data_IF_131980352802
#
_entry.id   IF_131980352802
#
_cell.length_a   1.000
_cell.length_b   1.000
_cell.length_c   1.000
_cell.angle_alpha   90.00
_cell.angle_beta   90.00
_cell.angle_gamma   90.00
#
_symmetry.space_group_name_H-M   'P 1'
#
loop_
_entity.id
_entity.type
_entity.pdbx_description
1 polymer ?
#
# COMPACT_ATOMS: atom_id res chain seq x y z
N UNK A 1 -37.95 25.38 29.05
CA UNK A 1 -38.62 25.33 27.52
C UNK A 1 -38.59 26.48 27.33
N UNK A 2 -36.95 27.13 26.85
CA UNK A 2 -36.97 28.67 26.02
C UNK A 2 -36.55 28.34 24.87
N UNK A 3 -37.74 28.73 23.54
CA UNK A 3 -36.78 28.95 22.59
C UNK A 3 -36.22 30.22 22.24
N UNK A 4 -35.07 30.70 21.65
CA UNK A 4 -34.46 31.52 21.21
C UNK A 4 -34.55 31.55 19.66
N UNK A 5 -34.86 32.55 18.73
CA UNK A 5 -35.11 33.02 17.81
C UNK A 5 -33.51 33.18 17.00
N UNK A 6 -33.37 32.24 16.05
CA UNK A 6 -32.50 33.15 14.74
C UNK A 6 -33.07 34.77 14.26
N UNK A 7 -31.98 35.08 14.19
CA UNK A 7 -31.57 36.72 13.78
C UNK A 7 -31.13 36.72 12.27
N UNK A 8 -31.65 36.94 11.30
CA UNK A 8 -31.08 36.66 9.50
C UNK A 8 -30.89 38.12 9.70
N UNK A 9 -29.56 38.12 9.03
CA UNK A 9 -29.15 39.52 8.25
C UNK A 9 -28.90 39.84 7.01
N UNK A 10 -30.12 40.40 6.59
CA UNK A 10 -29.97 40.57 4.78
C UNK A 10 -29.20 41.77 4.75
N UNK A 11 -27.99 41.80 3.78
CA UNK A 11 -27.68 42.84 3.13
C UNK A 11 -27.65 42.63 1.63
N UNK A 12 -28.17 44.21 1.10
CA UNK A 12 -28.53 44.17 0.11
C UNK A 12 -27.48 45.05 -0.72
N UNK A 13 -26.95 44.41 -2.04
CA UNK A 13 -26.68 45.26 -2.90
C UNK A 13 -26.26 46.57 -3.28
N UNK A 14 -24.64 46.95 -3.65
CA UNK A 14 -24.96 48.00 -4.78
C UNK A 14 -24.13 47.67 -5.95
N UNK A 15 -25.25 47.83 -7.21
CA UNK A 15 -24.83 47.62 -8.90
C UNK A 15 -24.01 48.82 -9.04
N UNK A 16 -22.80 48.39 -9.61
CA UNK A 16 -21.83 49.31 -10.90
C UNK A 16 -21.48 48.17 -11.70
N UNK A 17 -21.66 47.94 -13.11
CA UNK A 17 -20.74 48.73 -13.75
C UNK A 17 -20.08 48.14 -14.66
N UNK A 18 -20.05 47.12 -15.59
CA UNK A 18 -19.28 47.09 -16.45
C UNK A 18 -17.52 47.15 -16.42
N UNK A 19 -16.78 46.27 -16.72
CA UNK A 19 -15.94 45.94 -17.54
C UNK A 19 -15.77 44.85 -18.35
N UNK A 20 -15.39 44.25 -19.32
CA UNK A 20 -15.15 43.48 -20.16
C UNK A 20 -13.71 43.00 -20.23
N UNK A 21 -13.75 41.72 -20.15
CA UNK A 21 -12.19 40.25 -19.89
C UNK A 21 -12.48 38.83 -18.92
N UNK A 22 -12.58 38.20 -19.30
CA UNK A 22 -12.23 37.15 -18.58
C UNK A 22 -12.69 35.82 -19.27
N UNK A 23 -11.53 35.46 -19.03
CA UNK A 23 -11.14 33.70 -19.95
C UNK A 23 -11.81 32.50 -19.59
N UNK A 24 -12.56 31.85 -20.11
CA UNK A 24 -13.90 30.74 -19.85
C UNK A 24 -12.57 30.18 -19.35
N UNK A 25 -12.26 29.29 -17.85
CA UNK A 25 -11.78 28.22 -17.75
C UNK A 25 -12.72 27.13 -17.88
N UNK A 26 -12.73 26.57 -19.21
CA UNK A 26 -13.36 25.50 -19.13
C UNK A 26 -12.84 24.38 -18.13
N UNK A 27 -13.22 24.29 -17.10
CA UNK A 27 -12.74 22.39 -16.41
C UNK A 27 -13.14 21.28 -16.71
N UNK A 28 -11.66 21.00 -17.43
CA UNK A 28 -12.06 19.70 -18.19
C UNK A 28 -11.78 18.83 -17.20
N UNK A 29 -13.20 18.23 -17.26
CA UNK A 29 -13.09 16.84 -16.45
C UNK A 29 -12.49 15.69 -16.95
N UNK A 30 -11.41 15.76 -16.80
CA UNK A 30 -10.81 14.56 -17.48
C UNK A 30 -11.08 13.36 -17.18
N UNK A 31 -11.89 12.84 -17.80
CA UNK A 31 -12.76 11.12 -18.27
C UNK A 31 -11.29 10.25 -18.44
N UNK A 32 -10.43 9.74 -17.84
CA UNK A 32 -9.67 8.92 -17.99
C UNK A 32 -10.33 7.22 -18.21
N UNK A 33 -9.83 6.70 -19.42
CA UNK A 33 -10.57 5.78 -19.83
C UNK A 33 -9.07 4.80 -19.47
N UNK A 34 -9.48 4.25 -18.61
CA UNK A 34 -8.05 3.10 -18.64
C UNK A 34 -8.95 1.24 -18.70
N UNK A 35 -8.17 0.93 -19.54
CA UNK A 35 -8.24 -0.75 -19.29
C UNK A 35 -7.73 -1.50 -19.00
N UNK A 36 -8.48 -2.26 -17.62
CA UNK A 36 -7.93 -3.36 -16.88
C UNK A 36 -7.25 -3.88 -17.34
N UNK A 37 -6.10 -4.51 -16.73
CA UNK A 37 -5.17 -5.95 -16.66
C UNK A 37 -6.54 -6.80 -16.62
N UNK A 38 -6.92 -7.88 -17.95
CA UNK A 38 -8.41 -8.84 -17.43
C UNK A 38 -7.20 -9.71 -16.91
N UNK A 39 -7.70 -10.26 -16.26
CA UNK A 39 -7.36 -11.68 -15.62
C UNK A 39 -6.63 -12.65 -16.49
N UNK A 40 -5.51 -12.29 -16.96
CA UNK A 40 -5.05 -13.21 -18.21
C UNK A 40 -4.76 -14.48 -17.32
N UNK A 41 -5.17 -15.51 -17.68
CA UNK A 41 -5.21 -16.94 -17.12
C UNK A 41 -3.86 -17.56 -17.98
N UNK A 42 -2.89 -17.12 -17.05
CA UNK A 42 -1.40 -17.78 -17.75
C UNK A 42 -1.82 -19.57 -18.49
N UNK A 43 -1.24 -19.48 -19.33
CA UNK A 43 -0.86 -20.65 -19.99
C UNK A 43 0.45 -20.93 -20.00
N UNK A 44 1.06 -22.07 -19.54
CA UNK A 44 2.73 -22.47 -19.16
C UNK A 44 3.27 -22.25 -20.76
N UNK A 45 4.30 -21.81 -20.83
CA UNK A 45 5.74 -22.11 -21.78
C UNK A 45 6.90 -22.55 -20.53
N UNK A 46 7.19 -23.80 -21.27
CA UNK A 46 8.66 -24.42 -20.46
C UNK A 46 10.16 -23.54 -21.68
N UNK A 47 10.51 -22.75 -20.40
CA UNK A 47 11.94 -22.00 -21.14
C UNK A 47 13.05 -22.90 -20.26
N UNK A 48 14.14 -23.54 -20.57
CA UNK A 48 15.09 -23.82 -20.50
C UNK A 48 16.32 -23.38 -20.11
N UNK A 49 16.77 -23.66 -18.32
CA UNK A 49 18.14 -23.14 -18.22
C UNK A 49 19.48 -23.15 -18.39
N UNK A 50 20.14 -22.07 -18.70
CA UNK A 50 21.29 -21.46 -18.90
C UNK A 50 22.03 -20.69 -17.68
N UNK A 51 22.78 -21.16 -17.17
CA UNK A 51 23.48 -20.18 -15.53
C UNK A 51 24.82 -19.81 -15.87
N UNK A 52 25.46 -18.34 -16.36
CA UNK A 52 26.87 -18.57 -15.96
C UNK A 52 26.89 -18.67 -14.78
N UNK A 53 28.25 -18.51 -13.90
CA UNK A 53 28.76 -18.38 -12.57
C UNK A 53 29.11 -16.98 -12.33
N UNK A 54 28.82 -16.60 -10.74
CA UNK A 54 29.34 -15.70 -10.43
C UNK A 54 30.10 -15.65 -9.46
N UNK A 55 31.03 -15.38 -8.89
CA UNK A 55 32.29 -15.40 -7.79
C UNK A 55 31.74 -15.43 -6.26
N UNK A 56 32.42 -15.47 -5.43
CA UNK A 56 31.76 -15.88 -4.02
C UNK A 56 32.06 -14.43 -3.31
N UNK A 57 30.64 -14.02 -2.61
CA UNK A 57 31.07 -13.23 -1.38
C UNK A 57 30.48 -14.28 -0.03
N UNK A 58 31.22 -13.74 1.33
CA UNK A 58 31.16 -14.13 2.26
C UNK A 58 30.36 -14.94 3.19
N UNK A 59 29.99 -16.60 3.11
CA UNK A 59 29.23 -16.71 3.96
C UNK A 59 28.95 -16.64 5.20
N UNK A 60 27.15 -16.19 5.48
CA UNK A 60 26.93 -16.91 6.50
C UNK A 60 26.25 -17.66 6.60
N UNK A 61 27.04 -18.97 7.64
CA UNK A 61 26.75 -20.65 7.38
C UNK A 61 25.30 -20.65 8.08
N UNK A 62 24.42 -20.29 7.50
CA UNK A 62 23.03 -20.89 8.07
C UNK A 62 22.88 -22.53 7.92
N UNK A 63 23.18 -23.31 8.72
CA UNK A 63 23.42 -24.53 8.58
C UNK A 63 21.85 -25.07 8.79
N UNK A 64 21.45 -24.95 6.99
CA UNK A 64 20.41 -26.22 6.92
C UNK A 64 20.74 -27.54 7.43
N UNK A 65 20.00 -27.98 8.69
CA UNK A 65 20.12 -29.37 8.71
C UNK A 65 19.02 -30.28 7.54
N UNK A 66 19.52 -30.62 6.35
CA UNK A 66 18.65 -31.58 6.11
C UNK A 66 18.20 -32.32 7.05
N UNK A 67 17.19 -32.39 7.66
CA UNK A 67 16.58 -33.81 8.69
C UNK A 67 16.40 -34.80 7.95
N UNK A 68 17.44 -35.76 8.43
CA UNK A 68 17.64 -37.06 7.91
C UNK A 68 16.08 -38.10 8.16
N UNK A 69 15.56 -38.84 7.36
CA UNK A 69 14.07 -39.37 8.16
C UNK A 69 14.02 -40.24 9.48
N UNK A 70 15.31 -40.64 9.82
CA UNK A 70 15.62 -41.24 10.94
C UNK A 70 15.64 -40.13 12.44
N UNK A 71 15.93 -38.79 11.91
CA UNK A 71 15.61 -37.80 13.44
C UNK A 71 14.12 -37.67 13.50
N UNK A 72 13.09 -37.70 12.54
CA UNK A 72 11.89 -37.70 12.57
C UNK A 72 11.71 -38.28 13.48
N UNK A 73 11.94 -40.04 13.12
CA UNK A 73 11.41 -40.85 14.01
C UNK A 73 12.23 -41.06 15.22
N UNK A 74 12.96 -40.74 15.94
CA UNK A 74 13.29 -40.34 17.23
C UNK A 74 12.81 -39.46 17.52
N UNK A 75 12.58 -38.19 17.08
CA UNK A 75 11.92 -37.23 17.80
C UNK A 75 10.39 -37.41 17.80
N UNK A 76 9.76 -38.45 17.27
CA UNK A 76 8.50 -38.88 17.45
C UNK A 76 7.99 -40.16 18.43
N UNK A 77 9.30 -40.83 18.47
CA UNK A 77 9.53 -41.86 19.40
C UNK A 77 9.95 -41.03 20.99
N UNK A 78 10.10 -39.63 20.82
CA UNK A 78 10.21 -39.07 22.32
C UNK A 78 8.89 -38.57 22.64
N UNK A 79 7.89 -38.25 22.18
CA UNK A 79 6.70 -38.23 22.33
C UNK A 79 6.31 -36.44 22.04
N UNK A 80 7.77 -35.66 21.60
CA UNK A 80 7.41 -35.14 21.39
C UNK A 80 6.88 -33.60 20.36
N UNK A 81 6.07 -33.88 20.86
CA UNK A 81 4.68 -32.65 19.46
C UNK A 81 6.01 -31.52 19.43
N UNK A 82 6.51 -31.59 18.72
CA UNK A 82 7.21 -30.21 17.95
C UNK A 82 6.19 -28.96 17.68
N UNK A 83 4.98 -29.37 16.88
CA UNK A 83 4.17 -28.32 17.16
C UNK A 83 3.60 -27.58 18.08
N UNK A 84 3.90 -28.17 18.83
CA UNK A 84 3.02 -27.82 20.65
C UNK A 84 4.34 -26.88 20.84
N UNK A 85 5.52 -26.71 20.09
CA UNK A 85 6.45 -25.98 20.45
C UNK A 85 6.44 -24.31 19.46
N UNK A 86 5.30 -24.46 18.59
CA UNK A 86 5.24 -23.57 17.75
C UNK A 86 4.48 -22.19 18.66
N UNK A 87 5.25 -21.06 18.52
CA UNK A 87 5.11 -19.94 18.98
C UNK A 87 3.94 -19.74 19.00
N UNK A 88 3.01 -19.50 19.81
CA UNK A 88 1.58 -19.24 20.03
C UNK A 88 1.14 -18.15 19.40
N UNK A 89 0.00 -18.50 17.90
CA UNK A 89 0.04 -17.56 17.15
C UNK A 89 -0.38 -16.21 17.92
N UNK A 90 0.81 -14.87 17.78
CA UNK A 90 0.66 -13.73 18.00
C UNK A 90 -1.01 -13.27 17.77
N UNK A 91 -1.70 -13.04 18.82
CA UNK A 91 -2.98 -12.94 18.88
C UNK A 91 -2.58 -11.56 18.73
N UNK A 92 -3.88 -11.64 17.71
CA UNK A 92 -3.94 -10.30 17.09
C UNK A 92 -3.79 -9.56 15.87
N UNK A 93 -2.53 -10.67 15.13
CA UNK A 93 -1.75 -9.87 14.02
C UNK A 93 -3.01 -9.81 12.87
N UNK A 94 -2.97 -9.15 11.58
CA UNK A 94 -3.85 -9.12 10.50
C UNK A 94 -4.52 -10.31 10.23
N UNK A 95 -3.51 -11.24 9.73
CA UNK A 95 -4.66 -12.44 9.37
C UNK A 95 -5.20 -12.88 9.94
N UNK A 96 -5.65 -13.08 11.36
CA UNK A 96 -5.90 -13.67 12.30
C UNK A 96 -7.21 -13.21 12.54
N UNK A 97 -7.41 -12.20 12.35
CA UNK A 97 -8.27 -11.06 12.57
C UNK A 97 -9.34 -11.04 11.39
N UNK A 98 -8.60 -11.00 10.10
CA UNK A 98 -9.35 -11.35 8.52
C UNK A 98 -9.99 -12.56 8.84
N UNK A 99 -9.67 -14.00 9.35
CA UNK A 99 -10.16 -15.11 9.64
C UNK A 99 -11.20 -15.49 10.18
N UNK A 100 -11.00 -15.01 11.70
CA UNK A 100 -12.27 -14.55 12.13
C UNK A 100 -13.54 -13.57 11.90
N UNK A 101 -13.30 -12.89 10.91
CA UNK A 101 -14.21 -12.57 9.95
C UNK A 101 -14.36 -12.77 8.73
N UNK A 102 -14.13 -14.60 8.62
CA UNK A 102 -14.21 -15.18 7.37
C UNK A 102 -14.08 -15.06 6.56
N UNK A 103 -12.80 -14.14 5.97
CA UNK A 103 -11.65 -14.04 5.37
C UNK A 103 -11.67 -15.35 4.44
N UNK A 104 -11.87 -15.52 2.93
CA UNK A 104 -11.42 -16.71 2.71
C UNK A 104 -9.73 -16.22 1.63
N UNK A 105 -9.21 -16.77 2.17
CA UNK A 105 -7.64 -16.17 1.45
C UNK A 105 -7.58 -17.09 0.21
N UNK A 106 -6.10 -16.01 -0.75
CA UNK A 106 -5.94 -16.97 -2.39
C UNK A 106 -5.11 -18.29 -1.77
N UNK A 107 -5.26 -19.13 -2.46
CA UNK A 107 -4.22 -20.63 -2.51
C UNK A 107 -3.27 -20.23 -2.14
N UNK A 108 -1.97 -20.94 -1.61
CA UNK A 108 -0.51 -20.89 -1.84
C UNK A 108 0.11 -20.70 -3.42
N UNK A 109 -0.75 -21.00 -4.51
CA UNK A 109 -0.37 -20.97 -5.70
C UNK A 109 -0.77 -19.58 -6.21
N UNK A 110 -1.85 -19.09 -5.50
CA UNK A 110 -2.76 -18.06 -6.33
C UNK A 110 -2.04 -16.44 -5.16
N UNK A 111 -1.13 -17.21 -4.22
CA UNK A 111 -0.65 -15.88 -3.32
C UNK A 111 0.31 -14.88 -3.87
N UNK A 112 -0.25 -13.62 -3.86
CA UNK A 112 0.57 -12.86 -4.63
C UNK A 112 1.96 -12.49 -3.96
N UNK A 113 3.11 -13.21 -4.83
CA UNK A 113 4.90 -12.69 -4.32
C UNK A 113 5.14 -11.47 -4.07
N UNK A 114 5.32 -11.20 -2.99
CA UNK A 114 5.98 -9.38 -3.00
C UNK A 114 7.47 -9.68 -2.67
N UNK A 115 8.28 -8.97 -2.92
CA UNK A 115 10.00 -8.95 -2.86
C UNK A 115 10.15 -9.58 -1.72
N UNK A 116 9.87 -9.66 -0.28
CA UNK A 116 9.89 -10.23 0.09
C UNK A 116 9.94 -12.11 1.20
N UNK A 117 8.58 -12.34 0.66
CA UNK A 117 8.15 -13.57 0.34
C UNK A 117 6.92 -13.26 -0.27
N UNK A 118 6.18 -14.53 0.25
CA UNK A 118 4.25 -14.85 0.25
C UNK A 118 4.00 -14.07 1.48
N UNK A 119 3.22 -12.86 1.09
CA UNK A 119 2.25 -12.37 1.45
C UNK A 119 0.56 -13.04 2.03
N UNK A 120 0.03 -13.97 2.55
CA UNK A 120 -1.65 -13.97 2.90
C UNK A 120 -2.35 -12.65 2.38
N UNK A 121 -3.09 -12.65 1.34
CA UNK A 121 -4.41 -11.51 1.54
C UNK A 121 -5.86 -12.16 1.11
N UNK A 122 -6.49 -11.34 2.08
CA UNK A 122 -7.96 -12.18 1.62
C UNK A 122 -8.22 -12.03 0.28
N UNK A 123 -8.41 -13.06 -0.75
CA UNK A 123 -9.72 -12.84 -1.57
C UNK A 123 -10.77 -12.25 -1.39
N UNK A 124 -11.95 -12.51 -0.58
CA UNK A 124 -13.28 -12.54 -0.24
C UNK A 124 -13.55 -12.34 1.18
N UNK A 125 -14.18 -11.86 1.43
CA UNK A 125 -15.09 -11.56 2.62
C UNK A 125 -16.46 -12.43 2.37
N UNK A 126 -17.11 -13.17 1.38
CA UNK A 126 -17.99 -13.71 0.75
C UNK A 126 -19.66 -12.30 0.89
N UNK A 127 -19.04 -11.40 1.07
CA UNK A 127 -20.08 -10.03 1.23
C UNK A 127 -20.23 -8.98 0.00
N UNK A 128 -19.81 -9.31 -1.37
CA UNK A 128 -19.31 -8.76 -2.52
C UNK A 128 -20.59 -7.86 -2.67
N UNK A 129 -22.17 -8.02 -2.48
CA UNK A 129 -22.96 -6.56 -2.64
C UNK A 129 -22.99 -5.82 -1.59
N UNK A 130 -22.40 -6.01 -0.01
CA UNK A 130 -22.21 -4.98 0.86
C UNK A 130 -21.03 -4.57 0.74
N UNK A 131 -20.16 -4.67 -0.05
CA UNK A 131 -19.30 -4.15 -0.24
C UNK A 131 -19.30 -3.53 -1.62
N UNK A 132 -19.93 -3.37 -2.34
CA UNK A 132 -20.32 -2.54 -3.54
C UNK A 132 -21.09 -1.37 -2.75
N UNK A 133 -22.46 -2.02 -1.98
CA UNK A 133 -23.41 -0.82 -1.61
C UNK A 133 -22.15 0.45 -0.85
N UNK A 134 -21.70 -0.29 -0.20
CA UNK A 134 -20.56 0.31 1.31
C UNK A 134 -19.52 1.46 -0.04
N UNK A 135 -19.00 0.77 -1.05
CA UNK A 135 -18.22 1.25 -1.52
C UNK A 135 -18.70 2.63 -2.35
N UNK A 136 -20.03 3.18 -2.19
CA UNK A 136 -20.67 3.77 -3.24
C UNK A 136 -21.50 4.84 -2.17
N UNK A 137 -21.60 4.34 -1.22
CA UNK A 137 -22.39 4.60 -0.09
C UNK A 137 -21.65 5.16 1.46
N UNK A 138 -20.96 4.28 2.14
CA UNK A 138 -20.13 4.59 3.03
C UNK A 138 -18.29 4.49 2.30
N UNK A 139 -17.69 3.72 3.41
CA UNK A 139 -16.28 3.66 3.15
C UNK A 139 -16.26 1.94 2.96
N UNK A 140 -15.25 1.40 2.65
CA UNK A 140 -14.41 0.10 2.73
C UNK A 140 -13.22 -0.37 3.08
N UNK A 141 -12.73 -1.01 3.10
CA UNK A 141 -11.35 -1.16 3.83
C UNK A 141 -10.81 -2.64 2.91
N UNK A 142 -9.40 -2.45 2.66
CA UNK A 142 -8.94 -3.05 1.92
C UNK A 142 -7.24 -3.76 2.40
N UNK A 143 -7.20 -4.91 2.32
CA UNK A 143 -5.60 -5.43 3.22
C UNK A 143 -4.86 -5.38 1.43
N UNK A 144 -3.69 -4.06 1.25
CA UNK A 144 -3.05 -4.53 0.14
C UNK A 144 -1.61 -4.47 1.15
N UNK A 145 -1.30 -5.70 1.36
CA UNK A 145 -0.21 -6.24 2.07
C UNK A 145 0.95 -6.52 1.39
N UNK A 146 -0.01 -7.08 0.27
CA UNK A 146 1.01 -8.01 -0.83
C UNK A 146 2.21 -7.27 -1.90
N UNK A 147 1.87 -5.30 -1.70
CA UNK A 147 1.96 -4.39 -2.35
C UNK A 147 3.88 -4.51 -1.69
N UNK A 148 5.00 -4.47 -2.74
CA UNK A 148 6.14 -4.02 -1.77
C UNK A 148 5.91 -2.58 -1.29
N UNK A 149 6.73 -2.89 -0.64
CA UNK A 149 7.11 -1.49 0.35
C UNK A 149 9.00 -0.96 0.84
N UNK A 150 9.33 0.25 0.21
CA UNK A 150 10.50 0.09 0.45
C UNK A 150 10.97 1.62 1.22
N UNK A 151 11.70 1.59 1.69
CA UNK A 151 11.95 3.07 2.40
C UNK A 151 13.33 3.52 1.77
N UNK A 152 13.70 4.89 0.79
CA UNK A 152 14.46 5.39 0.82
C UNK A 152 14.91 6.28 1.53
N UNK A 153 16.41 6.16 2.60
CA UNK A 153 16.95 7.02 3.32
C UNK A 153 18.12 7.67 3.11
N UNK A 154 18.55 8.54 3.81
CA UNK A 154 19.88 8.97 3.55
C UNK A 154 19.78 10.55 2.86
N UNK A 155 20.97 11.54 2.63
CA UNK A 155 20.82 12.91 1.88
C UNK A 155 20.53 12.56 0.72
N UNK A 156 20.93 11.56 -0.07
CA UNK A 156 20.89 11.54 -1.46
C UNK A 156 19.51 11.01 -1.82
N UNK A 157 18.85 10.74 -0.93
CA UNK A 157 17.52 10.63 -1.39
C UNK A 157 16.74 10.41 -2.68
N UNK A 158 16.90 11.89 -2.85
CA UNK A 158 15.72 12.57 -3.82
C UNK A 158 16.42 11.74 -5.26
N UNK A 159 17.56 12.02 -5.66
CA UNK A 159 18.41 12.09 -6.59
C UNK A 159 18.61 10.68 -6.87
N UNK A 160 18.77 10.04 -5.97
CA UNK A 160 18.83 8.49 -6.10
C UNK A 160 17.06 7.77 -6.53
N UNK A 161 16.10 8.19 -5.90
CA UNK A 161 14.78 8.55 -6.67
C UNK A 161 14.21 8.75 -7.67
N UNK A 162 15.17 9.96 -7.90
CA UNK A 162 14.91 10.64 -9.79
C UNK A 162 15.81 9.60 -10.64
N UNK A 163 17.33 8.93 -10.43
CA UNK A 163 17.90 8.25 -11.16
C UNK A 163 16.62 7.15 -11.54
N UNK A 164 16.22 6.15 -10.54
CA UNK A 164 15.75 5.16 -10.67
C UNK A 164 14.51 4.93 -11.27
N UNK A 165 14.15 5.97 -11.05
CA UNK A 165 12.68 6.36 -12.42
C UNK A 165 13.39 6.59 -13.41
N UNK A 166 14.48 7.89 -13.71
CA UNK A 166 14.62 7.24 -15.33
C UNK A 166 15.34 6.28 -15.98
N UNK A 167 15.81 5.21 -15.09
CA UNK A 167 16.11 3.61 -15.65
C UNK A 167 14.72 3.01 -15.63
N UNK A 168 13.71 3.21 -14.53
CA UNK A 168 12.59 2.50 -15.54
C UNK A 168 11.76 3.33 -16.32
N UNK A 169 11.60 4.44 -16.96
CA UNK A 169 11.62 5.21 -18.26
C UNK A 169 10.87 5.89 -17.86
N UNK A 170 10.88 6.58 -16.55
CA UNK A 170 10.06 7.51 -16.23
C UNK A 170 10.19 9.01 -16.69
N UNK A 171 9.45 9.96 -17.27
CA UNK A 171 9.72 11.01 -17.85
C UNK A 171 9.64 12.41 -17.40
N UNK A 172 9.40 12.17 -16.00
CA UNK A 172 9.03 13.45 -14.96
C UNK A 172 10.16 14.39 -14.30
N UNK A 173 10.18 15.24 -14.26
CA UNK A 173 10.98 16.05 -12.98
C UNK A 173 10.05 15.38 -12.06
N UNK A 174 10.35 15.23 -10.76
CA UNK A 174 9.95 14.86 -8.95
C UNK A 174 10.11 15.76 -8.30
N UNK A 175 8.84 16.38 -8.26
CA UNK A 175 8.99 17.62 -7.50
C UNK A 175 8.28 17.42 -6.41
N UNK A 176 8.87 15.82 -5.96
CA UNK A 176 9.08 15.39 -4.43
C UNK A 176 10.02 16.03 -3.36
N UNK A 177 9.31 17.47 -2.76
CA UNK A 177 10.12 17.62 -1.74
C UNK A 177 9.69 17.86 -0.50
N UNK A 178 10.55 17.80 0.67
CA UNK A 178 10.31 17.02 2.12
C UNK A 178 8.96 17.93 2.71
N UNK A 179 8.02 18.17 1.82
CA UNK A 179 6.62 18.61 2.28
C UNK A 179 5.52 18.06 2.51
N UNK A 180 6.11 16.58 2.85
CA UNK A 180 5.03 15.66 3.13
C UNK A 180 3.71 15.50 1.67
N UNK A 181 4.36 15.43 0.50
CA UNK A 181 3.77 15.37 -0.95
C UNK A 181 3.39 13.49 -0.65
N UNK A 182 2.88 13.06 -1.46
CA UNK A 182 2.78 12.05 -2.59
C UNK A 182 2.45 12.02 -4.21
N UNK A 183 3.40 11.56 -4.67
CA UNK A 183 3.33 11.58 -6.23
C UNK A 183 3.63 9.55 -7.04
N UNK A 184 2.43 9.27 -7.79
CA UNK A 184 2.49 8.84 -8.70
C UNK A 184 3.69 8.46 -9.19
N UNK A 185 4.45 7.78 -9.46
CA UNK A 185 5.53 7.23 -10.10
C UNK A 185 5.06 6.99 -11.43
N UNK A 186 5.18 7.31 -12.38
CA UNK A 186 4.61 7.10 -13.89
C UNK A 186 6.07 6.66 -14.82
N UNK A 187 5.96 5.60 -15.99
CA UNK A 187 7.12 5.20 -16.35
C UNK A 187 6.47 4.60 -17.70
N UNK A 188 7.37 5.53 -18.73
CA UNK A 188 6.76 5.44 -19.95
C UNK A 188 7.64 3.81 -20.84
N UNK A 189 6.26 3.20 -20.58
CA UNK A 189 6.21 2.27 -20.91
C UNK A 189 5.08 1.71 -22.19
N UNK A 190 5.09 2.66 -23.34
CA UNK A 190 4.65 2.67 -24.18
C UNK A 190 2.66 3.18 -23.76
N UNK A 191 1.83 3.16 -24.76
CA UNK A 191 0.46 4.27 -24.41
C UNK A 191 -0.46 3.53 -23.12
N UNK A 192 0.18 2.10 -22.67
CA UNK A 192 -0.87 1.61 -21.81
C UNK A 192 -0.79 1.20 -19.76
N UNK A 193 0.89 1.06 -20.11
CA UNK A 193 0.92 1.16 -18.21
C UNK A 193 1.56 2.25 -17.81
N UNK A 194 0.72 3.02 -17.08
CA UNK A 194 0.32 4.58 -16.69
C UNK A 194 0.95 4.66 -15.36
N UNK A 195 0.81 3.46 -14.35
CA UNK A 195 1.19 3.59 -12.96
C UNK A 195 1.70 2.41 -12.03
N UNK A 196 3.27 2.70 -11.65
CA UNK A 196 4.03 1.55 -10.97
C UNK A 196 4.95 1.67 -9.78
N UNK A 197 4.70 2.55 -9.01
CA UNK A 197 4.97 2.63 -7.80
C UNK A 197 4.13 4.06 -7.73
N UNK A 198 4.32 4.63 -5.96
CA UNK A 198 3.70 5.86 -5.37
C UNK A 198 5.44 6.16 -4.69
N UNK A 199 5.60 7.32 -4.70
CA UNK A 199 6.27 7.83 -3.84
C UNK A 199 5.65 8.76 -2.90
N UNK A 200 6.08 8.81 -1.79
CA UNK A 200 5.15 9.50 -0.52
C UNK A 200 6.52 10.24 0.41
N UNK A 201 7.02 11.36 0.52
CA UNK A 201 7.99 12.06 0.68
C UNK A 201 7.53 12.11 2.31
N UNK A 202 8.52 11.50 4.01
CA UNK A 202 8.54 12.02 4.60
C UNK A 202 9.69 12.64 5.08
N UNK A 203 10.01 13.21 6.25
CA UNK A 203 10.72 13.70 6.91
C UNK A 203 11.92 13.31 6.68
N UNK A 204 12.77 12.49 6.82
CA UNK A 204 13.82 12.24 6.98
C UNK A 204 13.87 10.61 5.85
N UNK A 205 12.69 10.59 5.21
CA UNK A 205 12.83 8.90 4.01
C UNK A 205 11.73 9.43 2.82
N UNK A 206 11.77 8.45 2.21
CA UNK A 206 10.65 8.70 1.06
C UNK A 206 10.20 7.48 1.34
N UNK A 207 8.73 6.76 1.05
CA UNK A 207 8.16 5.65 1.11
C UNK A 207 7.53 5.63 -0.33
N UNK A 208 8.22 4.59 -0.74
CA UNK A 208 7.91 3.78 -1.74
C UNK A 208 7.18 2.60 -1.87
N UNK A 209 5.89 3.11 -2.98
CA UNK A 209 4.86 1.99 -2.67
C UNK A 209 4.62 0.85 -4.13
N UNK A 210 5.15 -0.03 -4.69
CA UNK A 210 5.37 -0.79 -5.71
C UNK A 210 4.14 -1.89 -6.25
N UNK A 211 2.76 -2.08 -6.76
CA UNK A 211 2.08 -3.22 -6.98
C UNK A 211 3.24 -4.04 -6.66
N UNK A 212 2.84 -5.73 -6.75
CA UNK A 212 3.37 -7.18 -6.57
C UNK A 212 4.35 -7.20 -7.78
N UNK A 213 3.74 -6.75 -9.14
CA UNK A 213 4.42 -7.14 -10.13
C UNK A 213 5.55 -6.42 -10.72
N UNK A 214 6.33 -5.58 -9.63
CA UNK A 214 6.61 -4.42 -10.13
C UNK A 214 8.05 -4.00 -8.59
N UNK A 215 7.46 -4.55 -7.90
CA UNK A 215 8.41 -5.13 -6.45
C UNK A 215 9.79 -5.37 -6.75
N UNK A 216 9.87 -5.97 -7.38
CA UNK A 216 11.41 -7.06 -7.25
C UNK A 216 12.31 -5.79 -8.48
N UNK A 217 11.48 -5.37 -9.70
CA UNK A 217 11.87 -4.67 -10.49
C UNK A 217 12.42 -2.98 -10.25
N UNK A 218 11.32 -2.33 -9.29
CA UNK A 218 11.43 -1.02 -8.26
C UNK A 218 12.45 -1.51 -7.66
N UNK A 219 12.71 -2.02 -6.74
CA UNK A 219 13.99 -2.68 -5.87
C UNK A 219 15.20 -2.32 -6.17
N UNK A 220 15.23 -3.57 -7.56
CA UNK A 220 16.72 -3.18 -8.39
C UNK A 220 16.98 -1.83 -8.69
N UNK A 221 16.00 -1.05 -9.08
CA UNK A 221 16.30 0.05 -9.94
C UNK A 221 16.53 0.85 -8.52
N UNK A 222 16.20 1.02 -7.94
CA UNK A 222 16.69 2.17 -6.25
C UNK A 222 17.64 1.60 -5.81
N UNK A 223 18.44 0.40 -5.65
CA UNK A 223 19.59 0.03 -5.24
C UNK A 223 20.44 0.19 -6.48
N UNK A 224 20.64 -0.15 -7.75
CA UNK A 224 21.15 0.98 -8.54
C UNK A 224 21.66 2.27 -8.58
N UNK A 225 20.20 2.59 -8.41
CA UNK A 225 20.20 3.96 -8.41
C UNK A 225 20.93 4.69 -6.80
N UNK A 226 20.98 3.84 -6.11
CA UNK A 226 21.87 4.56 -4.31
C UNK A 226 23.39 4.02 -4.91
N UNK A 227 23.67 3.07 -5.75
CA UNK A 227 25.31 3.09 -6.23
C UNK A 227 25.49 3.64 -6.88
N UNK A 228 24.72 4.45 -8.34
CA UNK A 228 25.51 5.32 -8.41
C UNK A 228 25.59 6.55 -8.48
N UNK A 229 25.03 7.19 -8.19
CA UNK A 229 24.46 8.26 -7.50
C UNK A 229 25.30 8.63 -6.40
N UNK A 230 25.82 7.62 -5.81
CA UNK A 230 26.61 7.56 -4.53
C UNK A 230 26.30 8.00 -2.97
N UNK A 231 26.98 8.43 -2.49
CA UNK A 231 27.07 9.25 -0.55
C UNK A 231 26.06 8.23 -0.24
N UNK A 232 25.24 8.95 0.54
CA UNK A 232 24.26 8.34 2.12
C UNK A 232 23.39 8.38 1.35
N UNK A 233 22.65 7.61 0.38
CA UNK A 233 21.76 6.92 -0.29
C UNK A 233 21.39 5.65 0.22
N UNK A 234 20.98 5.15 1.11
CA UNK A 234 20.20 3.61 1.31
C UNK A 234 18.59 3.07 1.17
N UNK A 235 18.64 2.19 0.53
CA UNK A 235 17.29 1.15 0.22
C UNK A 235 17.05 0.52 1.48
N UNK A 236 15.77 0.55 1.93
CA UNK A 236 15.61 -0.61 3.48
C UNK A 236 13.79 -1.28 2.76
N UNK A 237 13.85 -2.44 2.18
CA UNK A 237 12.81 -2.88 2.24
C UNK A 237 12.07 -3.12 3.63
N UNK A 238 10.87 -2.80 3.61
CA UNK A 238 10.16 -2.74 5.25
C UNK A 238 8.66 -3.62 4.93
N UNK A 239 8.52 -4.76 3.73
CA UNK A 239 7.93 -5.05 3.78
C UNK A 239 7.09 -6.12 4.97
N UNK A 240 8.28 -6.68 5.73
CA UNK A 240 8.14 -8.04 7.24
C UNK A 240 7.34 -7.03 7.77
N UNK A 241 7.85 -5.95 8.40
CA UNK A 241 8.00 -5.31 9.48
C UNK A 241 6.32 -4.23 9.31
N UNK A 242 5.89 -4.35 7.92
CA UNK A 242 4.35 -2.96 7.98
C UNK A 242 3.88 -4.04 7.37
N UNK A 243 2.55 -3.92 7.59
CA UNK A 243 1.11 -4.03 6.71
C UNK A 243 0.77 -2.42 6.06
N UNK A 244 -0.10 -2.81 5.12
CA UNK A 244 -0.98 -1.99 4.46
C UNK A 244 -2.54 -1.86 4.40
N UNK A 245 -3.20 -1.16 4.34
CA UNK A 245 -4.80 -1.13 4.26
C UNK A 245 -4.87 -0.07 3.76
N UNK A 246 -6.32 -0.11 2.24
CA UNK A 246 -6.64 1.08 1.89
C UNK A 246 -7.70 0.91 1.82
N UNK A 247 -7.91 2.36 2.68
CA UNK A 247 -9.50 2.62 2.67
C UNK A 247 -10.54 3.47 1.85
N UNK A 248 -11.39 3.34 1.32
CA UNK A 248 -11.74 4.19 0.11
C UNK A 248 -13.74 4.17 0.55
N UNK A 249 -14.31 5.15 -0.18
CA UNK A 249 -15.71 5.62 -0.52
C UNK A 249 -15.89 6.81 0.45
N UNK A 250 -17.56 7.42 0.28
CA UNK A 250 -17.36 8.67 0.20
C UNK A 250 -17.21 8.86 1.40
N UNK A 251 -16.89 8.51 2.60
CA UNK A 251 -17.54 8.28 4.62
C UNK A 251 -15.72 8.32 4.41
N UNK A 252 -14.52 8.07 4.02
CA UNK A 252 -13.59 7.47 4.16
C UNK A 252 -12.77 8.21 5.37
N UNK A 253 -12.96 10.04 4.68
CA UNK A 253 -11.97 10.65 5.50
C UNK A 253 -12.19 10.94 7.29
N UNK A 254 -14.06 10.85 7.09
CA UNK A 254 -14.59 11.38 8.69
C UNK A 254 -13.82 9.54 9.39
N UNK A 255 -13.61 8.30 8.86
CA UNK A 255 -13.39 6.99 9.27
C UNK A 255 -11.65 7.24 9.80
N UNK A 256 -10.98 7.58 8.96
CA UNK A 256 -9.84 7.70 8.53
C UNK A 256 -9.29 9.36 10.13
N UNK A 257 -9.68 10.09 10.19
CA UNK A 257 -10.19 11.58 11.07
C UNK A 257 -10.63 10.76 12.73
N UNK A 258 -11.57 9.87 12.42
CA UNK A 258 -11.56 8.91 13.94
C UNK A 258 -10.39 8.82 14.30
N UNK A 259 -8.78 8.51 13.73
CA UNK A 259 -8.05 7.94 14.48
C UNK A 259 -6.95 9.41 14.56
N UNK A 260 -7.62 10.81 13.99
CA UNK A 260 -6.60 11.87 14.11
C UNK A 260 -7.22 13.46 14.71
N UNK A 261 -6.30 13.93 15.66
CA UNK A 261 -6.66 15.25 15.65
C UNK A 261 -5.96 16.46 14.51
N UNK A 262 -6.19 16.52 13.44
CA UNK A 262 -5.89 17.50 12.14
C UNK A 262 -4.54 17.07 11.75
N UNK A 263 -4.76 15.32 10.65
CA UNK A 263 -4.44 15.70 9.36
C UNK A 263 -5.18 16.58 8.07
N UNK A 264 -6.45 16.79 7.78
CA UNK A 264 -7.02 17.00 6.63
C UNK A 264 -6.59 18.13 5.42
N UNK A 265 -5.13 18.17 6.00
CA UNK A 265 -4.95 19.24 4.75
C UNK A 265 -3.05 18.90 3.68
N UNK A 266 -2.86 17.39 4.50
CA UNK A 266 -1.87 17.02 3.48
C UNK A 266 -2.30 16.07 2.82
N UNK A 267 -0.87 15.68 1.46
CA UNK A 267 -1.30 14.18 0.99
C UNK A 267 -0.66 13.16 2.14
N UNK A 268 0.18 13.29 2.43
CA UNK A 268 1.12 12.83 3.22
C UNK A 268 0.74 13.03 4.97
N UNK A 269 0.14 12.03 6.14
CA UNK A 269 0.39 12.30 7.76
C UNK A 269 1.24 11.58 7.73
N UNK A 270 1.74 11.89 8.96
CA UNK A 270 2.16 10.72 10.06
C UNK A 270 1.42 10.38 11.66
N UNK A 271 0.41 9.68 11.67
CA UNK A 271 -0.61 9.85 12.37
C UNK A 271 -0.42 9.14 13.61
N UNK A 272 -0.69 8.66 14.89
CA UNK A 272 -0.86 7.64 15.79
C UNK A 272 -1.61 6.97 16.11
N UNK A 273 -1.66 5.45 16.08
CA UNK A 273 -2.60 4.46 16.11
C UNK A 273 -2.18 3.56 17.82
N UNK A 274 -2.54 3.93 18.87
CA UNK A 274 -2.48 2.97 20.16
C UNK A 274 -0.87 3.35 20.53
N UNK A 275 -0.60 4.63 20.09
CA UNK A 275 1.20 5.17 20.22
C UNK A 275 1.64 4.67 19.61
N UNK A 276 1.06 3.52 18.37
CA UNK A 276 2.54 3.47 16.99
C UNK A 276 2.47 4.47 16.00
N UNK A 277 2.96 4.88 15.27
CA UNK A 277 3.07 5.64 14.21
C UNK A 277 2.62 4.77 13.09
N UNK A 278 1.35 5.71 12.46
CA UNK A 278 0.87 5.08 10.98
C UNK A 278 1.14 6.26 10.05
N UNK A 279 1.45 6.20 8.80
CA UNK A 279 1.73 6.45 7.52
C UNK A 279 0.16 6.68 7.12
N UNK A 280 -0.53 7.70 6.83
CA UNK A 280 -1.54 7.96 5.77
C UNK A 280 -1.42 8.74 4.79
N UNK A 281 -1.72 8.47 3.36
CA UNK A 281 -1.63 8.16 2.00
C UNK A 281 -2.52 8.89 1.38
N UNK A 282 -3.05 10.82 1.18
CA UNK A 282 -3.90 10.67 0.73
C UNK A 282 -4.32 10.84 -0.79
N UNK A 283 -5.12 11.29 -1.81
CA UNK A 283 -4.95 11.52 -2.97
C UNK A 283 -4.49 10.52 -3.88
N UNK A 284 -4.31 9.21 -3.84
CA UNK A 284 -3.25 8.43 -4.40
C UNK A 284 -4.74 7.38 -4.59
N UNK A 285 -4.58 6.53 -5.74
CA UNK A 285 -5.02 5.05 -6.10
C UNK A 285 -6.05 5.51 -7.42
N UNK A 286 -6.92 4.46 -7.69
CA UNK A 286 -7.93 4.27 -8.63
C UNK A 286 -9.50 5.41 -8.12
N UNK A 287 -9.43 5.40 -6.91
CA UNK A 287 -10.70 5.68 -6.30
C UNK A 287 -10.39 6.55 -4.83
N UNK A 288 -11.59 7.50 -4.64
CA UNK A 288 -11.08 8.29 -3.27
C UNK A 288 -10.81 7.65 -2.43
N UNK A 289 -9.62 8.13 -1.24
CA UNK A 289 -9.46 7.23 -0.46
C UNK A 289 -7.95 7.32 0.09
N UNK A 290 -7.50 6.65 0.82
CA UNK A 290 -6.54 6.86 1.78
C UNK A 290 -5.34 5.10 1.91
N UNK A 291 -4.59 5.61 1.33
CA UNK A 291 -3.11 4.22 1.67
C UNK A 291 -2.50 4.36 2.83
N UNK A 292 -2.77 3.10 3.72
CA UNK A 292 -2.45 3.86 5.46
C UNK A 292 -1.41 2.26 5.63
N UNK A 293 0.12 2.77 6.03
CA UNK A 293 1.07 1.73 6.41
C UNK A 293 1.35 1.72 8.11
N UNK A 294 1.17 1.01 8.45
CA UNK A 294 1.06 0.58 10.13
C UNK A 294 2.32 -0.43 10.24
N UNK A 295 2.84 -0.44 11.51
CA UNK A 295 3.56 -1.51 11.89
C UNK A 295 2.88 -2.99 11.80
N UNK A 296 3.83 -3.81 11.70
CA UNK A 296 2.50 -5.52 11.88
C UNK A 296 2.22 -5.58 13.40
N UNK A 297 2.75 -5.29 14.13
CA UNK A 297 2.25 -5.42 15.50
C UNK A 297 0.60 -4.67 15.81
N UNK A 298 0.39 -3.54 14.99
CA UNK A 298 -0.76 -3.13 15.84
C UNK A 298 -2.04 -3.46 14.22
N UNK A 299 -1.21 -3.90 13.33
CA UNK A 299 -2.19 -3.75 12.13
C UNK A 299 -3.67 -4.09 11.95
N UNK A 300 -3.98 -5.80 12.24
CA UNK A 300 -4.87 -6.37 12.91
C UNK A 300 -5.82 -5.29 13.98
N UNK A 301 -5.45 -5.23 14.89
CA UNK A 301 -5.92 -3.68 15.79
C UNK A 301 -6.32 -2.87 14.96
N UNK A 302 -5.58 -2.23 14.31
CA UNK A 302 -5.97 -1.18 13.11
C UNK A 302 -6.99 -1.08 12.41
N UNK A 303 -7.06 -2.76 11.43
CA UNK A 303 -8.21 -2.98 10.63
C UNK A 303 -9.66 -3.09 11.38
N UNK A 304 -9.35 -4.07 12.64
CA UNK A 304 -10.13 -3.79 13.41
C UNK A 304 -11.23 -2.84 13.82
N UNK A 305 -10.50 -1.79 14.47
CA UNK A 305 -11.10 -0.43 14.51
C UNK A 305 -11.18 0.20 13.09
N UNK A 306 -11.22 0.28 12.30
CA UNK A 306 -11.35 0.87 10.66
C UNK A 306 -13.08 -0.12 10.37
N UNK A 307 -13.22 -1.23 10.71
CA UNK A 307 -14.15 -2.18 10.72
C UNK A 307 -15.24 -1.91 11.66
N UNK A 308 -14.49 -1.21 12.78
CA UNK A 308 -15.77 -0.81 14.10
C UNK A 308 -15.92 0.21 13.88
N UNK A 309 -15.34 1.15 12.96
CA UNK A 309 -15.66 2.88 12.50
C UNK A 309 -16.92 2.36 11.42
N UNK A 310 -17.32 1.36 10.53
CA UNK A 310 -17.90 1.23 9.87
C UNK A 310 -18.18 0.80 8.35
N UNK A 311 -16.21 0.95 8.43
CA UNK A 311 -15.97 0.19 7.16
C UNK A 311 -16.31 -1.15 6.61
N UNK A 312 -16.60 -1.61 5.33
CA UNK A 312 -16.45 -2.92 4.80
C UNK A 312 -15.46 -3.42 4.79
N UNK A 313 -15.20 -4.90 5.12
CA UNK A 313 -13.68 -5.30 4.65
C UNK A 313 -14.03 -6.08 2.88
N UNK A 314 -13.04 -5.89 2.29
CA UNK A 314 -13.41 -6.21 0.82
C UNK A 314 -12.00 -6.92 0.76
N UNK A 315 -11.80 -8.15 0.21
CA UNK A 315 -10.99 -8.87 -0.49
C UNK A 315 -10.70 -8.58 -1.34
N UNK A 316 -9.04 -9.19 -2.03
CA UNK A 316 -8.46 -8.55 -3.35
C UNK A 316 -9.17 -8.89 -4.53
N UNK A 317 -9.94 -9.87 -4.98
CA UNK A 317 -10.46 -10.41 -6.29
C UNK A 317 -11.82 -9.20 -6.32
N UNK A 318 -12.57 -9.25 -5.04
CA UNK A 318 -13.92 -8.52 -5.10
C UNK A 318 -13.09 -6.81 -5.43
N UNK A 319 -12.59 -6.25 -4.52
CA UNK A 319 -12.06 -5.32 -5.05
C UNK A 319 -11.57 -4.56 -6.19
N UNK A 320 -11.61 -5.63 -7.55
CA UNK A 320 -11.02 -5.04 -8.83
C UNK A 320 -12.77 -5.26 -9.69
N UNK A 321 -13.70 -5.62 -8.83
CA UNK A 321 -14.95 -5.64 -9.23
C UNK A 321 -15.67 -4.01 -9.14
N UNK A 322 -15.36 -3.67 -7.93
CA UNK A 322 -15.72 -2.33 -7.37
C UNK A 322 -15.47 -0.91 -8.39
#
# INVERSE_FOLDING_TARGET
MSAALMRVRSFRVPRSSSNSGGSSSTGVCRRFLFVFPTCHRQRHSRVSYYSPRRPSASRRTSTSLSSSSDDDALLASLGLDLDALEPPAIDGDLESFQREMNAAFLPDEATLTSVSGRTAVPANYNNLAEARTAAQQSAVVVDRSHWTRIRLVGANRHEALAAASQALGGSGTHDIDDAFRAQNLSWASGETNKDIALAAALRSAILVLAPPSKGAQVLSALEDACASVGGDAAVVDIEAETRMLFVAGPTWTGVVQAFEEGATDRDVALVQFGGAPVIAITGVGLVDGAMIVADQACAGELFGALVRAGCVPVGEMDWCTI
#
